data_IF_464182448407
#
_entry.id   IF_464182448407
#
_cell.length_a   1.000
_cell.length_b   1.000
_cell.length_c   1.000
_cell.angle_alpha   90.00
_cell.angle_beta   90.00
_cell.angle_gamma   90.00
#
_symmetry.space_group_name_H-M   'P 1'
#
loop_
_entity.id
_entity.type
_entity.pdbx_description
1 polymer ?
#
# COMPACT_ATOMS: atom_id res chain seq x y z
N UNK A 1 -5.39 -29.43 -17.73
CA UNK A 1 -4.40 -28.36 -18.29
C UNK A 1 -6.08 -26.86 -18.52
N UNK A 2 -6.75 -26.76 -17.41
CA UNK A 2 -8.19 -26.03 -17.58
C UNK A 2 -7.83 -24.32 -16.85
N UNK A 3 -8.20 -23.73 -18.02
CA UNK A 3 -8.52 -22.33 -17.43
C UNK A 3 -7.40 -21.17 -16.60
N UNK A 4 -6.26 -21.20 -16.68
CA UNK A 4 -5.18 -20.13 -16.14
C UNK A 4 -5.53 -18.51 -16.27
N UNK A 5 -5.87 -18.60 -17.69
CA UNK A 5 -6.10 -17.33 -18.48
C UNK A 5 -7.28 -16.69 -18.28
N UNK A 6 -8.36 -17.48 -17.72
CA UNK A 6 -9.66 -16.69 -17.60
C UNK A 6 -9.63 -15.63 -15.84
N UNK A 7 -9.02 -16.27 -15.07
CA UNK A 7 -8.72 -15.41 -14.14
C UNK A 7 -7.81 -14.27 -14.13
N UNK A 8 -6.67 -14.03 -15.31
CA UNK A 8 -6.19 -13.12 -15.55
C UNK A 8 -6.93 -12.23 -15.80
N UNK A 9 -7.98 -11.89 -17.15
CA UNK A 9 -8.96 -11.17 -17.41
C UNK A 9 -9.62 -10.49 -16.50
N UNK A 10 -10.04 -11.11 -15.16
CA UNK A 10 -11.17 -10.26 -14.21
C UNK A 10 -10.48 -9.29 -13.45
N UNK A 11 -9.17 -10.04 -13.10
CA UNK A 11 -8.23 -8.89 -12.08
C UNK A 11 -7.93 -7.56 -12.70
N UNK A 12 -7.26 -7.86 -13.92
CA UNK A 12 -6.31 -6.21 -14.08
C UNK A 12 -7.00 -5.32 -14.88
N UNK A 13 -8.18 -5.62 -15.67
CA UNK A 13 -8.80 -4.98 -16.23
C UNK A 13 -8.51 -4.78 -17.76
N UNK A 14 -8.87 -3.51 -18.17
CA UNK A 14 -7.94 -3.50 -19.89
C UNK A 14 -6.32 -3.00 -19.67
N UNK A 15 -5.80 -3.67 -18.70
CA UNK A 15 -4.24 -3.31 -18.87
C UNK A 15 -3.32 -4.44 -18.81
N UNK A 16 -2.03 -4.31 -19.38
CA UNK A 16 -1.31 -5.51 -20.12
C UNK A 16 0.05 -4.95 -19.47
N UNK A 17 0.70 -5.59 -18.52
CA UNK A 17 2.08 -5.38 -18.25
C UNK A 17 3.03 -6.09 -18.94
N UNK A 18 4.20 -5.91 -19.58
CA UNK A 18 5.33 -6.00 -20.15
C UNK A 18 6.82 -5.64 -20.37
N UNK A 19 7.68 -6.16 -20.91
CA UNK A 19 8.67 -5.67 -20.89
C UNK A 19 9.18 -5.65 -22.59
N UNK A 20 9.15 -4.22 -22.79
CA UNK A 20 9.21 -3.77 -23.98
C UNK A 20 10.73 -3.89 -24.66
N UNK A 21 10.20 -4.57 -25.59
CA UNK A 21 11.78 -5.48 -26.23
C UNK A 21 11.66 -4.59 -28.06
N UNK A 22 10.44 -4.11 -28.55
CA UNK A 22 10.76 -2.80 -29.38
C UNK A 22 11.51 -1.55 -29.21
N UNK A 23 11.84 -0.55 -29.99
CA UNK A 23 12.17 0.72 -30.11
C UNK A 23 11.21 1.54 -29.70
N UNK A 24 9.89 1.52 -30.28
CA UNK A 24 8.87 2.73 -30.09
C UNK A 24 8.46 2.19 -28.68
N UNK A 25 7.92 1.28 -27.91
CA UNK A 25 7.93 0.99 -26.72
C UNK A 25 8.97 1.80 -25.83
N UNK A 26 10.03 1.37 -25.76
CA UNK A 26 10.70 1.92 -25.05
C UNK A 26 11.10 3.35 -25.11
N UNK A 27 10.90 4.24 -26.13
CA UNK A 27 10.58 5.77 -26.29
C UNK A 27 9.65 5.88 -25.81
N UNK A 28 8.11 5.32 -25.83
CA UNK A 28 7.09 5.84 -25.38
C UNK A 28 7.37 5.77 -23.65
N UNK A 29 8.03 5.03 -22.86
CA UNK A 29 8.31 4.58 -21.45
C UNK A 29 8.95 5.59 -21.05
N UNK A 30 10.12 6.27 -22.19
CA UNK A 30 10.59 7.29 -21.60
C UNK A 30 10.38 8.58 -21.68
N UNK A 31 9.27 8.86 -22.62
CA UNK A 31 8.67 9.77 -22.96
C UNK A 31 7.84 9.82 -21.42
N UNK A 32 7.24 9.44 -21.07
CA UNK A 32 6.08 9.09 -20.17
C UNK A 32 7.26 9.39 -18.49
N UNK A 33 8.26 8.58 -18.16
CA UNK A 33 9.24 8.51 -17.23
C UNK A 33 9.50 10.23 -17.51
N UNK A 34 10.06 11.06 -18.48
CA UNK A 34 10.47 12.07 -19.00
C UNK A 34 9.17 13.16 -18.21
N UNK A 35 8.16 12.95 -19.18
CA UNK A 35 6.96 13.72 -18.59
C UNK A 35 6.34 13.53 -16.84
N UNK A 36 6.56 12.70 -16.62
CA UNK A 36 6.11 12.82 -15.59
C UNK A 36 7.50 12.88 -14.18
N UNK A 37 8.41 13.77 -14.36
CA UNK A 37 9.78 14.43 -13.75
C UNK A 37 10.87 13.57 -13.39
N UNK A 38 10.47 11.92 -13.58
CA UNK A 38 10.67 10.91 -12.90
C UNK A 38 12.24 10.59 -13.33
N UNK A 39 12.80 11.30 -14.85
CA UNK A 39 14.28 11.22 -15.12
C UNK A 39 14.72 12.50 -15.29
N UNK A 40 15.84 12.78 -14.15
CA UNK A 40 16.35 13.90 -14.63
C UNK A 40 17.48 13.77 -15.53
N UNK A 41 17.13 15.01 -16.74
CA UNK A 41 17.68 15.08 -17.89
C UNK A 41 19.33 14.27 -18.21
N UNK A 42 19.59 13.58 -17.65
CA UNK A 42 21.12 13.28 -17.84
C UNK A 42 21.13 11.54 -17.82
N UNK A 43 19.92 10.81 -17.90
CA UNK A 43 19.58 9.86 -18.07
C UNK A 43 19.30 9.24 -19.24
N UNK A 44 18.75 10.14 -20.09
CA UNK A 44 18.54 9.33 -21.59
C UNK A 44 19.89 8.85 -22.16
N UNK A 45 19.79 7.64 -22.62
CA UNK A 45 20.95 6.59 -22.94
C UNK A 45 22.51 7.12 -22.86
N UNK A 46 23.25 6.23 -22.40
CA UNK A 46 24.01 5.82 -22.80
C UNK A 46 24.51 4.96 -23.82
N UNK A 47 24.68 4.95 -24.65
CA UNK A 47 24.39 4.23 -25.71
C UNK A 47 25.77 2.98 -25.83
N UNK A 48 26.54 3.12 -24.68
CA UNK A 48 28.09 2.52 -24.44
C UNK A 48 28.65 2.74 -23.04
N UNK A 49 27.74 1.40 -22.13
CA UNK A 49 28.48 1.71 -20.75
C UNK A 49 27.21 1.29 -19.63
N UNK A 50 27.27 -0.08 -18.96
CA UNK A 50 26.62 -0.69 -17.83
C UNK A 50 25.31 0.01 -17.31
N UNK A 51 24.22 0.28 -18.17
CA UNK A 51 23.16 0.47 -17.67
C UNK A 51 22.28 -0.96 -17.49
N UNK A 52 21.97 -1.65 -16.53
CA UNK A 52 21.65 -2.78 -16.17
C UNK A 52 20.41 -3.15 -15.48
N UNK A 53 19.69 -1.73 -15.51
CA UNK A 53 18.00 -1.52 -15.59
C UNK A 53 17.18 -1.92 -16.52
N UNK A 54 16.21 -2.60 -16.38
CA UNK A 54 15.61 -3.19 -17.16
C UNK A 54 14.36 -2.43 -16.74
N UNK A 55 13.43 -1.78 -17.81
CA UNK A 55 12.40 -1.05 -18.42
C UNK A 55 11.05 -2.10 -18.06
N UNK A 56 10.02 -1.52 -17.82
CA UNK A 56 8.74 -2.34 -18.10
C UNK A 56 7.88 -1.39 -18.16
N UNK A 57 5.96 -1.98 -19.17
CA UNK A 57 5.83 -1.14 -19.43
C UNK A 57 4.05 -2.01 -19.18
N UNK A 58 3.12 -0.93 -19.00
CA UNK A 58 2.01 -0.86 -18.37
C UNK A 58 1.38 -0.50 -20.00
N UNK A 59 0.30 -1.44 -20.70
CA UNK A 59 -0.46 -0.86 -21.46
C UNK A 59 -1.89 -0.44 -22.02
N UNK A 60 -2.62 0.57 -21.69
CA UNK A 60 -3.67 0.30 -21.93
C UNK A 60 -4.57 -0.45 -23.19
N UNK A 61 -5.07 -1.46 -22.97
CA UNK A 61 -5.61 -2.49 -23.87
C UNK A 61 -6.36 -2.20 -24.85
N UNK A 62 -7.36 -0.89 -24.37
CA UNK A 62 -8.61 -0.20 -24.98
C UNK A 62 -8.12 0.59 -26.32
N UNK A 63 -6.85 1.11 -25.56
CA UNK A 63 -6.50 2.16 -26.85
C UNK A 63 -4.97 1.77 -27.57
N UNK A 64 -4.11 0.76 -26.82
CA UNK A 64 -3.02 0.32 -27.32
C UNK A 64 -2.01 1.59 -26.64
N UNK A 65 -1.97 2.08 -25.68
CA UNK A 65 -1.37 3.33 -25.37
C UNK A 65 -0.51 2.84 -23.91
N UNK A 66 1.04 3.33 -23.78
CA UNK A 66 1.32 3.18 -22.76
C UNK A 66 0.82 4.20 -21.37
N UNK A 67 0.45 3.54 -20.47
CA UNK A 67 -0.01 4.43 -19.51
C UNK A 67 1.10 4.81 -18.35
N UNK A 68 1.70 3.56 -17.73
CA UNK A 68 2.43 3.35 -16.69
C UNK A 68 4.02 2.95 -17.42
N UNK A 69 5.34 2.86 -16.80
CA UNK A 69 6.20 2.78 -17.06
C UNK A 69 6.97 2.72 -15.41
N UNK A 70 7.89 1.20 -15.27
CA UNK A 70 8.86 1.33 -14.36
C UNK A 70 9.88 0.78 -14.54
N UNK A 71 10.81 1.25 -13.77
CA UNK A 71 12.45 0.78 -14.03
C UNK A 71 12.76 0.14 -12.76
N UNK A 72 13.56 -1.09 -13.73
CA UNK A 72 13.62 -2.61 -12.19
C UNK A 72 15.24 -1.97 -11.94
N UNK A 73 15.75 -1.83 -10.85
CA UNK A 73 17.26 -1.90 -10.98
C UNK A 73 17.56 -3.10 -9.88
N UNK A 74 18.89 -3.40 -9.86
CA UNK A 74 19.75 -4.33 -8.99
C UNK A 74 19.71 -3.01 -7.46
N UNK A 75 20.00 -4.34 -6.59
CA UNK A 75 19.63 -3.29 -5.38
C UNK A 75 21.71 -2.78 -4.77
N UNK A 76 22.54 -3.78 -5.20
CA UNK A 76 23.68 -3.58 -5.25
C UNK A 76 24.29 -2.20 -6.17
N UNK A 77 23.87 -2.28 -6.98
CA UNK A 77 24.04 -1.05 -8.04
C UNK A 77 23.39 0.15 -7.76
N UNK A 78 22.27 0.03 -7.14
CA UNK A 78 21.66 0.99 -6.48
C UNK A 78 22.13 1.54 -4.66
N UNK A 79 22.73 0.88 -4.44
CA UNK A 79 23.40 1.42 -2.84
C UNK A 79 24.61 1.95 -3.05
N UNK A 80 25.44 1.91 -4.51
CA UNK A 80 26.56 2.39 -4.79
C UNK A 80 26.27 4.16 -5.58
N UNK A 81 24.88 3.95 -5.68
CA UNK A 81 24.48 5.27 -6.45
C UNK A 81 24.23 6.56 -5.41
N UNK A 82 24.53 7.69 -4.90
CA UNK A 82 23.98 8.97 -3.88
C UNK A 82 22.70 9.11 -4.04
N UNK A 83 22.83 9.03 -2.59
CA UNK A 83 21.02 9.13 -1.74
C UNK A 83 20.29 8.19 -1.94
N UNK A 84 20.17 7.02 -2.65
CA UNK A 84 19.25 6.04 -2.97
C UNK A 84 19.26 5.07 -1.69
N UNK A 85 20.57 4.60 -0.93
CA UNK A 85 20.39 3.88 -0.15
C UNK A 85 19.28 4.32 0.95
N UNK A 86 19.70 5.21 1.44
CA UNK A 86 18.59 6.07 2.03
C UNK A 86 17.21 5.83 1.98
N UNK A 87 17.12 5.99 0.51
CA UNK A 87 15.92 6.32 -0.24
C UNK A 87 15.04 4.83 -0.01
N UNK A 88 15.54 3.99 -0.29
CA UNK A 88 14.89 2.22 -0.10
C UNK A 88 15.63 1.84 0.75
N UNK A 89 16.28 2.12 1.88
CA UNK A 89 16.70 1.55 2.80
C UNK A 89 17.94 0.40 3.03
N UNK A 90 18.19 0.09 2.05
CA UNK A 90 19.41 -0.70 1.32
C UNK A 90 20.65 -1.02 2.70
N UNK A 91 21.01 0.02 3.22
CA UNK A 91 21.91 -0.31 4.86
C UNK A 91 21.28 -1.29 5.70
N UNK A 92 19.95 -1.48 5.11
CA UNK A 92 19.48 -2.73 6.08
C UNK A 92 20.10 -4.24 5.75
N UNK A 93 20.76 -4.36 4.05
CA UNK A 93 20.97 -5.43 4.20
C UNK A 93 22.22 -5.38 3.67
N UNK A 94 23.03 -7.16 4.09
CA UNK A 94 24.30 -7.25 3.74
C UNK A 94 24.59 -7.70 2.11
N UNK A 95 25.83 -7.39 1.54
CA UNK A 95 26.08 -7.23 0.38
C UNK A 95 25.46 -8.14 -0.70
N UNK A 96 25.89 -9.25 0.73
CA UNK A 96 25.52 -11.10 -0.23
C UNK A 96 23.66 -10.45 -0.61
N UNK A 97 22.92 -10.71 0.19
CA UNK A 97 21.77 -10.04 0.27
C UNK A 97 20.85 -9.26 -1.16
N UNK A 98 21.99 -8.39 -0.94
CA UNK A 98 21.39 -7.22 -2.22
C UNK A 98 21.16 -7.45 -3.25
N UNK A 99 22.51 -8.96 -3.71
CA UNK A 99 22.27 -9.20 -5.15
C UNK A 99 20.98 -10.03 -5.73
N UNK A 100 19.90 -10.73 -4.12
CA UNK A 100 18.79 -10.68 -4.71
C UNK A 100 17.73 -10.23 -4.29
N UNK A 101 17.68 -8.74 -4.60
CA UNK A 101 16.60 -8.07 -4.00
C UNK A 101 16.85 -6.63 -5.53
N UNK A 102 15.54 -6.75 -6.26
CA UNK A 102 15.47 -5.97 -7.24
C UNK A 102 15.12 -4.47 -6.11
N UNK A 103 15.13 -2.89 -7.08
CA UNK A 103 14.70 -2.29 -6.60
C UNK A 103 14.10 -1.16 -7.88
N UNK A 104 12.62 -1.00 -7.67
CA UNK A 104 11.84 -0.02 -8.47
C UNK A 104 11.80 1.00 -8.12
N UNK A 105 12.95 1.82 -8.68
CA UNK A 105 13.44 2.96 -8.13
C UNK A 105 12.83 4.35 -9.19
N UNK A 106 12.19 4.04 -10.25
CA UNK A 106 11.54 5.19 -11.41
C UNK A 106 10.10 4.70 -11.73
N UNK A 107 8.75 4.19 -11.03
CA UNK A 107 7.51 4.66 -11.22
C UNK A 107 6.75 5.77 -12.12
N UNK A 108 6.30 5.79 -13.31
CA UNK A 108 5.84 6.72 -14.03
C UNK A 108 4.44 6.47 -14.22
N UNK A 109 3.67 7.15 -13.88
CA UNK A 109 2.08 6.97 -14.53
C UNK A 109 1.40 8.01 -15.18
N UNK A 110 1.08 7.55 -16.02
CA UNK A 110 -0.04 8.57 -17.17
C UNK A 110 -0.84 9.63 -16.12
N UNK A 111 -1.06 11.17 -16.76
CA UNK A 111 -1.61 11.86 -15.18
C UNK A 111 -2.96 11.18 -15.36
N UNK A 112 -4.17 10.88 -16.25
CA UNK A 112 -5.64 10.32 -16.49
C UNK A 112 -5.54 8.97 -16.34
N UNK A 113 -4.48 8.39 -15.36
CA UNK A 113 -4.55 7.20 -15.19
C UNK A 113 -3.88 6.82 -13.97
N UNK A 114 -3.64 8.08 -12.66
CA UNK A 114 -3.30 7.33 -11.58
C UNK A 114 -3.94 6.76 -10.40
N UNK A 115 -5.26 7.12 -10.73
CA UNK A 115 -6.77 6.08 -10.07
C UNK A 115 -6.87 4.95 -10.88
N UNK A 116 -5.86 4.22 -11.67
CA UNK A 116 -6.59 3.33 -12.48
C UNK A 116 -5.33 1.94 -12.14
N UNK A 117 -5.51 0.95 -12.27
CA UNK A 117 -5.27 -0.06 -12.14
C UNK A 117 -4.04 -0.59 -12.80
N UNK A 118 -3.45 0.58 -13.96
CA UNK A 118 -2.06 0.21 -14.42
C UNK A 118 -1.33 -0.02 -13.39
N UNK A 119 -0.79 0.96 -12.17
CA UNK A 119 -0.01 1.23 -11.58
C UNK A 119 0.20 -0.75 -10.79
N UNK A 120 -1.16 -0.88 -10.26
CA UNK A 120 -0.81 -2.11 -9.65
C UNK A 120 -0.75 -3.56 -10.33
N UNK A 121 -0.85 -3.39 -11.64
CA UNK A 121 -0.82 -4.13 -12.70
C UNK A 121 0.65 -4.41 -12.62
N UNK A 122 1.20 -3.34 -13.61
CA UNK A 122 2.35 -3.27 -13.44
C UNK A 122 3.64 -4.03 -12.29
N UNK A 123 3.27 -3.28 -11.16
CA UNK A 123 3.89 -3.43 -9.89
C UNK A 123 3.69 -4.95 -9.67
N UNK A 124 2.81 -5.72 -9.77
CA UNK A 124 2.59 -6.97 -9.50
C UNK A 124 3.44 -7.81 -10.55
N UNK A 125 3.39 -7.67 -11.71
CA UNK A 125 3.93 -8.59 -13.07
C UNK A 125 5.59 -8.27 -12.55
N UNK A 126 6.35 -7.31 -12.22
CA UNK A 126 7.56 -6.92 -12.07
C UNK A 126 7.80 -7.84 -11.18
N UNK A 127 6.98 -7.47 -9.93
CA UNK A 127 7.17 -8.47 -8.71
C UNK A 127 7.19 -9.64 -8.88
N UNK A 128 6.34 -10.71 -9.23
CA UNK A 128 5.96 -11.77 -9.92
C UNK A 128 7.73 -11.99 -10.96
N UNK A 129 7.93 -11.72 -11.55
CA UNK A 129 9.32 -11.56 -12.57
C UNK A 129 10.39 -11.69 -12.01
N UNK A 130 10.61 -10.55 -11.05
CA UNK A 130 11.23 -10.96 -10.09
C UNK A 130 11.74 -12.02 -9.22
N UNK A 131 10.80 -12.74 -8.74
CA UNK A 131 10.83 -13.35 -8.08
C UNK A 131 10.85 -15.12 -8.73
N UNK A 132 10.48 -14.89 -10.20
CA UNK A 132 10.70 -16.00 -10.78
C UNK A 132 12.41 -16.22 -11.32
N UNK A 133 12.81 -15.51 -11.70
CA UNK A 133 14.25 -14.80 -11.99
C UNK A 133 15.14 -15.33 -10.61
N UNK A 134 14.01 -15.85 -9.64
CA UNK A 134 15.55 -15.99 -8.27
C UNK A 134 15.30 -15.03 -7.26
N UNK A 135 14.88 -13.86 -7.45
CA UNK A 135 15.13 -12.46 -6.15
C UNK A 135 14.17 -12.52 -5.01
N UNK A 136 14.48 -12.74 -4.25
CA UNK A 136 14.30 -12.55 -2.83
C UNK A 136 13.35 -11.47 -2.52
N UNK A 137 13.08 -10.01 -2.67
CA UNK A 137 12.53 -9.15 -2.35
C UNK A 137 12.64 -7.93 -3.66
N UNK A 138 11.51 -7.23 -3.20
CA UNK A 138 11.32 -5.63 -3.84
C UNK A 138 11.02 -5.09 -3.31
N UNK A 139 12.27 -3.51 -3.00
CA UNK A 139 12.44 -2.54 -2.88
C UNK A 139 11.97 -1.47 -3.68
N UNK A 140 10.83 -0.60 -3.00
CA UNK A 140 10.77 0.68 -4.13
C UNK A 140 10.16 1.88 -2.66
N UNK A 141 10.26 3.06 -3.40
CA UNK A 141 10.00 4.64 -2.31
C UNK A 141 8.42 4.83 -2.69
N UNK A 142 7.75 4.57 -1.89
CA UNK A 142 6.06 5.06 -2.32
C UNK A 142 5.54 6.48 -1.54
N UNK A 143 4.63 7.09 -2.51
CA UNK A 143 3.99 8.14 -1.96
C UNK A 143 2.72 8.33 -1.47
N UNK A 144 2.91 8.67 -0.27
CA UNK A 144 1.36 8.43 0.53
C UNK A 144 0.20 8.23 0.14
N UNK A 145 0.15 8.63 -0.85
CA UNK A 145 -1.26 8.43 -1.90
C UNK A 145 -1.31 7.16 -2.06
N UNK A 146 -0.55 6.73 -2.30
CA UNK A 146 -0.50 4.95 -3.22
C UNK A 146 -0.21 4.35 -1.89
N UNK A 147 -0.17 4.61 -0.80
CA UNK A 147 0.01 3.70 0.62
C UNK A 147 -0.81 2.21 0.56
N UNK A 148 -2.16 2.79 0.46
CA UNK A 148 -3.05 1.64 0.91
C UNK A 148 -3.29 0.62 0.07
N UNK A 149 -3.09 1.30 -1.44
CA UNK A 149 -2.97 0.20 -2.75
C UNK A 149 -1.70 -0.59 -2.75
N UNK A 150 -0.38 -0.10 -2.73
CA UNK A 150 0.42 -0.94 -2.58
C UNK A 150 0.86 -1.98 -1.32
N UNK A 151 0.13 -1.52 -0.20
CA UNK A 151 0.14 -2.26 1.06
C UNK A 151 -0.73 -3.42 0.69
N UNK A 152 -2.24 -3.39 -0.38
CA UNK A 152 -2.40 -3.92 -0.46
C UNK A 152 -2.29 -5.70 -1.36
N UNK A 153 -1.16 -4.95 -2.42
CA UNK A 153 -0.45 -5.79 -3.03
C UNK A 153 0.34 -6.34 -2.20
N UNK A 154 0.28 -6.43 -1.19
CA UNK A 154 1.81 -7.09 -0.41
C UNK A 154 2.74 -6.45 -0.13
N UNK A 155 3.06 -5.34 -0.25
CA UNK A 155 4.20 -4.50 0.14
C UNK A 155 4.02 -3.71 1.74
N UNK A 156 5.19 -3.32 2.58
CA UNK A 156 5.18 -2.82 3.71
C UNK A 156 5.98 -1.95 4.32
N UNK A 157 6.19 -1.31 4.94
CA UNK A 157 7.11 0.02 5.66
C UNK A 157 8.02 -0.94 5.59
N UNK A 158 9.41 -0.91 5.11
CA UNK A 158 10.76 -1.40 5.69
C UNK A 158 11.72 -0.31 6.80
N UNK A 159 11.33 0.96 6.43
CA UNK A 159 11.30 2.53 7.14
C UNK A 159 10.28 3.48 7.14
N UNK A 160 10.70 4.62 8.17
CA UNK A 160 9.42 5.30 8.57
C UNK A 160 9.04 5.74 7.67
N UNK A 161 8.43 6.89 7.45
CA UNK A 161 7.53 8.03 6.69
C UNK A 161 8.84 8.97 6.89
N UNK A 162 9.94 9.72 5.77
CA UNK A 162 10.30 10.65 6.01
C UNK A 162 9.82 12.22 4.49
N UNK A 163 10.73 12.63 4.77
CA UNK A 163 10.34 13.94 3.86
C UNK A 163 11.85 13.95 3.33
N UNK A 164 11.79 13.94 1.86
CA UNK A 164 13.15 14.09 0.69
C UNK A 164 13.72 15.48 0.86
N UNK A 165 14.89 15.40 0.62
CA UNK A 165 15.78 16.91 0.10
C UNK A 165 15.02 17.73 -0.56
N UNK A 166 13.70 17.07 -1.38
CA UNK A 166 12.62 18.06 -2.59
C UNK A 166 11.77 18.44 -1.75
N UNK A 167 11.21 18.25 -0.46
CA UNK A 167 10.46 18.32 0.50
C UNK A 167 8.74 17.33 0.07
N UNK A 168 9.31 16.29 -0.63
CA UNK A 168 8.24 15.38 -0.90
C UNK A 168 8.25 14.22 0.01
N UNK A 169 7.12 13.95 0.69
CA UNK A 169 7.28 12.38 1.48
C UNK A 169 7.11 11.11 1.15
N UNK A 170 7.90 10.34 1.63
CA UNK A 170 8.20 8.83 0.85
C UNK A 170 8.51 8.20 2.07
N UNK A 171 7.71 6.95 1.78
CA UNK A 171 7.81 5.40 2.64
C UNK A 171 8.60 4.48 1.93
N UNK A 172 9.75 3.96 2.74
CA UNK A 172 10.62 2.97 1.82
C UNK A 172 9.53 1.71 1.81
N UNK A 173 9.45 1.00 1.15
CA UNK A 173 8.70 -0.30 1.21
C UNK A 173 9.24 -1.61 0.48
N UNK A 174 8.78 -2.79 1.06
CA UNK A 174 9.52 -4.01 0.67
C UNK A 174 8.28 -4.85 0.31
N UNK A 175 8.26 -5.46 -0.92
CA UNK A 175 7.24 -6.63 -0.78
C UNK A 175 7.98 -8.14 -0.63
N UNK A 176 7.37 -8.51 0.01
CA UNK A 176 7.93 -10.13 0.24
C UNK A 176 6.88 -11.29 -0.12
N UNK A 177 7.55 -12.23 -0.74
CA UNK A 177 6.48 -13.36 -1.23
C UNK A 177 6.13 -14.31 -0.28
N UNK A 178 5.53 -13.65 0.79
CA UNK A 178 5.31 -14.19 2.50
C UNK A 178 3.40 -14.85 2.38
N UNK A 179 3.56 -16.02 2.34
CA UNK A 179 2.25 -16.78 1.71
C UNK A 179 1.07 -16.28 3.07
N UNK A 180 1.98 -16.56 4.07
CA UNK A 180 0.67 -16.32 5.25
C UNK A 180 0.13 -15.08 4.97
N UNK A 181 0.98 -13.79 4.94
CA UNK A 181 0.79 -12.92 5.05
C UNK A 181 -0.03 -12.14 4.18
N UNK A 182 0.44 -12.40 2.47
CA UNK A 182 -0.64 -12.61 1.57
C UNK A 182 -2.16 -12.59 1.88
N UNK A 183 -2.50 -14.11 2.44
CA UNK A 183 -3.47 -14.83 2.16
C UNK A 183 -4.03 -14.17 3.66
N UNK A 184 -3.66 -13.51 4.40
CA UNK A 184 -4.16 -12.70 5.76
C UNK A 184 -5.15 -11.87 5.04
N UNK A 185 -4.27 -10.77 4.35
CA UNK A 185 -4.69 -9.56 3.32
C UNK A 185 -5.37 -9.72 2.24
N UNK A 186 -5.37 -11.01 2.05
CA UNK A 186 -6.33 -11.05 0.77
C UNK A 186 -5.54 -10.68 -0.34
N UNK A 187 -4.19 -10.70 -0.54
CA UNK A 187 -3.75 -9.82 -1.71
C UNK A 187 -4.14 -10.52 -2.97
N UNK A 188 -4.17 -10.00 -3.82
CA UNK A 188 -3.98 -10.32 -5.33
C UNK A 188 -3.51 -10.93 -5.84
N UNK A 189 -1.92 -10.69 -5.49
CA UNK A 189 -1.08 -11.34 -5.97
C UNK A 189 -0.89 -13.13 -5.70
N UNK A 190 -1.31 -12.94 -4.73
CA UNK A 190 -1.29 -14.81 -4.10
C UNK A 190 -1.28 -15.48 -5.19
N UNK A 191 -3.07 -15.27 -5.53
CA UNK A 191 -2.93 -16.38 -6.27
C UNK A 191 -2.04 -16.29 -7.77
N UNK A 192 -1.50 -15.03 -8.48
CA UNK A 192 -0.24 -14.79 -9.65
C UNK A 192 1.12 -16.16 -8.98
N UNK A 193 1.27 -16.06 -7.74
CA UNK A 193 2.57 -16.61 -7.38
C UNK A 193 2.24 -18.00 -7.37
N UNK A 194 1.52 -18.65 -8.12
CA UNK A 194 1.46 -19.69 -8.82
C UNK A 194 2.71 -20.73 -9.02
N UNK A 195 3.30 -21.37 -8.27
CA UNK A 195 4.74 -22.29 -8.49
C UNK A 195 5.63 -21.29 -8.25
N UNK A 196 5.42 -20.79 -7.59
CA UNK A 196 6.75 -20.47 -6.27
C UNK A 196 6.45 -21.08 -5.05
N UNK A 197 7.88 -21.39 -4.49
CA UNK A 197 7.88 -22.31 -3.53
C UNK A 197 8.63 -21.25 -2.36
N UNK A 198 7.15 -21.31 -1.25
CA UNK A 198 7.48 -20.35 -0.44
C UNK A 198 8.25 -19.93 0.71
N UNK A 199 8.59 -21.05 0.63
CA UNK A 199 9.67 -22.31 1.79
C UNK A 199 10.78 -21.70 1.36
N UNK A 200 11.26 -20.90 0.61
CA UNK A 200 12.73 -20.79 -0.39
C UNK A 200 12.42 -18.93 0.39
N UNK A 201 11.59 -18.29 1.44
CA UNK A 201 11.66 -16.99 1.58
C UNK A 201 11.33 -17.03 2.52
N UNK A 202 11.16 -18.34 3.26
CA UNK A 202 10.68 -17.99 4.96
C UNK A 202 12.05 -16.97 5.40
N UNK A 203 13.25 -17.28 5.53
CA UNK A 203 14.20 -16.66 6.16
C UNK A 203 14.52 -15.09 6.15
N UNK A 204 13.87 -14.43 4.76
CA UNK A 204 13.63 -13.09 4.62
C UNK A 204 12.73 -12.80 5.30
N UNK A 205 11.42 -13.37 5.26
CA UNK A 205 10.23 -13.09 5.84
C UNK A 205 10.56 -13.25 7.62
N UNK A 206 11.06 -13.80 8.21
CA UNK A 206 11.61 -13.81 9.29
C UNK A 206 12.15 -12.75 9.71
N UNK A 207 13.34 -12.26 9.05
CA UNK A 207 14.39 -11.74 9.09
C UNK A 207 13.36 -10.14 9.42
N UNK A 208 12.29 -9.99 8.07
CA UNK A 208 11.63 -8.82 8.20
C UNK A 208 10.79 -8.81 9.81
N UNK A 209 10.00 -9.84 9.83
CA UNK A 209 9.02 -10.06 11.70
C UNK A 209 10.10 -9.55 12.43
N UNK A 210 11.61 -9.47 12.60
CA UNK A 210 12.00 -9.53 13.36
C UNK A 210 12.45 -7.65 13.07
N UNK A 211 12.79 -7.15 12.23
CA UNK A 211 12.99 -5.77 11.85
C UNK A 211 11.80 -5.39 12.42
N UNK A 212 10.43 -5.23 12.25
CA UNK A 212 9.39 -4.94 12.63
C UNK A 212 8.85 -4.95 13.85
N UNK A 213 9.33 -6.28 14.75
CA UNK A 213 9.22 -6.07 16.42
C UNK A 213 10.35 -5.07 16.81
N UNK A 214 11.26 -4.66 16.36
CA UNK A 214 12.22 -3.67 17.15
C UNK A 214 12.15 -2.32 16.86
N UNK A 215 10.97 -2.33 15.93
CA UNK A 215 10.72 -1.06 15.48
C UNK A 215 9.20 -1.01 14.93
N UNK A 216 8.27 -0.62 15.94
CA UNK A 216 7.29 -0.14 16.48
C UNK A 216 6.68 1.07 14.97
N UNK A 217 6.99 1.91 14.42
CA UNK A 217 6.60 2.73 13.76
C UNK A 217 6.42 2.10 12.49
N UNK A 218 7.14 0.76 11.86
CA UNK A 218 6.66 0.23 10.94
C UNK A 218 5.74 -1.16 10.74
N UNK A 219 4.97 -0.74 11.86
CA UNK A 219 3.41 -1.61 11.61
C UNK A 219 2.60 -0.53 11.00
N UNK A 220 1.52 -1.82 10.34
CA UNK A 220 0.17 -1.23 9.71
C UNK A 220 -1.01 -1.77 9.84
N UNK A 221 -1.99 -0.38 9.75
CA UNK A 221 -3.02 -1.21 10.00
C UNK A 221 -4.07 -2.43 9.39
N UNK A 222 -5.13 -2.97 9.82
CA UNK A 222 -6.01 -3.98 9.19
C UNK A 222 -6.00 -3.20 7.93
N UNK A 223 -5.70 -4.12 6.81
CA UNK A 223 -6.23 -3.96 5.02
C UNK A 223 -7.62 -4.61 5.27
N UNK A 224 -8.72 -3.85 4.60
CA UNK A 224 -9.63 -4.10 3.62
C UNK A 224 -9.70 -4.36 1.97
N UNK A 225 -10.56 -5.42 1.74
CA UNK A 225 -10.56 -5.90 0.35
C UNK A 225 -11.94 -5.87 0.22
N UNK A 226 -12.56 -5.39 -0.90
CA UNK A 226 -13.68 -5.07 -1.82
C UNK A 226 -13.48 -6.67 -2.72
N UNK A 227 -14.51 -7.04 -2.99
CA UNK A 227 -14.24 -7.99 -4.14
C UNK A 227 -14.34 -7.24 -5.32
N UNK A 228 -14.97 -6.48 -5.56
CA UNK A 228 -14.95 -5.51 -6.77
C UNK A 228 -14.16 -3.92 -6.91
N UNK A 229 -14.25 -3.83 -7.93
CA UNK A 229 -13.55 -2.15 -8.45
C UNK A 229 -14.32 -0.80 -7.91
N UNK A 230 -15.27 -1.28 -7.96
CA UNK A 230 -16.44 -0.13 -8.07
C UNK A 230 -16.53 0.40 -6.49
N UNK A 231 -16.52 -0.47 -5.42
CA UNK A 231 -16.26 -0.70 -3.99
C UNK A 231 -15.15 -0.44 -3.36
N UNK A 232 -14.51 0.61 -4.30
CA UNK A 232 -13.21 1.22 -4.04
C UNK A 232 -13.58 2.80 -3.57
N UNK A 233 -14.47 2.81 -2.45
CA UNK A 233 -14.31 4.32 -1.52
C UNK A 233 -13.82 3.99 -0.10
N UNK A 234 -13.16 4.50 0.50
CA UNK A 234 -12.82 4.55 1.40
C UNK A 234 -13.19 4.51 2.85
N UNK A 235 -14.89 4.27 2.25
CA UNK A 235 -16.00 3.76 3.30
C UNK A 235 -16.12 2.18 3.33
N UNK A 236 -15.92 1.46 1.97
CA UNK A 236 -16.12 0.49 2.16
C UNK A 236 -16.20 -0.65 3.43
N UNK A 237 -14.92 -0.62 4.39
CA UNK A 237 -14.59 -1.26 5.59
C UNK A 237 -15.75 -1.13 6.38
N UNK A 238 -16.16 -0.12 6.60
CA UNK A 238 -17.35 0.21 7.29
C UNK A 238 -18.74 0.30 6.93
N UNK A 239 -19.20 0.13 5.53
CA UNK A 239 -20.14 0.03 5.23
C UNK A 239 -20.66 -1.13 4.24
N UNK A 240 -19.71 -2.45 3.98
CA UNK A 240 -19.78 -3.10 3.15
C UNK A 240 -20.86 -3.90 3.73
N UNK A 241 -22.38 -4.28 2.71
CA UNK A 241 -23.22 -4.86 2.94
C UNK A 241 -24.38 -4.26 3.99
N UNK A 242 -24.24 -2.99 4.12
CA UNK A 242 -25.33 -2.41 4.47
C UNK A 242 -26.37 -2.06 3.21
N UNK A 243 -27.48 -2.08 3.53
CA UNK A 243 -28.49 -1.78 2.63
C UNK A 243 -28.51 -0.23 2.04
N UNK A 244 -28.79 0.03 0.71
CA UNK A 244 -28.28 1.66 0.53
C UNK A 244 -29.34 2.06 0.87
N UNK A 245 -30.34 2.25 1.75
CA UNK A 245 -30.87 3.07 2.53
C UNK A 245 -29.86 3.08 4.24
N UNK A 246 -29.50 2.23 4.62
CA UNK A 246 -28.78 2.29 5.62
C UNK A 246 -27.42 2.93 5.49
N UNK A 247 -26.76 2.44 4.31
CA UNK A 247 -25.10 3.33 3.62
C UNK A 247 -25.75 5.11 3.70
N UNK A 248 -26.70 5.51 3.10
CA UNK A 248 -27.05 6.74 2.92
C UNK A 248 -27.51 7.18 4.09
N UNK A 249 -27.88 6.84 5.23
CA UNK A 249 -28.51 6.92 6.61
C UNK A 249 -27.38 7.31 7.37
N UNK A 250 -26.32 6.76 7.00
CA UNK A 250 -25.15 6.30 7.77
C UNK A 250 -24.43 7.42 7.56
N UNK A 251 -23.86 7.55 6.31
CA UNK A 251 -22.53 8.29 5.63
C UNK A 251 -23.41 10.05 6.06
N UNK A 252 -24.59 10.69 5.98
CA UNK A 252 -25.19 11.57 5.77
C UNK A 252 -24.75 12.40 6.94
N UNK A 253 -24.39 12.09 8.12
CA UNK A 253 -24.12 12.58 9.37
C UNK A 253 -22.67 12.39 9.72
N UNK A 254 -21.79 11.80 8.70
CA UNK A 254 -20.71 11.66 8.78
C UNK A 254 -19.95 13.20 8.78
N UNK A 255 -18.64 13.07 9.69
CA UNK A 255 -17.66 15.02 9.72
C UNK A 255 -16.87 14.63 8.60
N UNK A 256 -16.33 15.18 7.35
CA UNK A 256 -15.05 15.04 7.04
C UNK A 256 -14.26 16.26 7.44
N UNK A 257 -12.64 16.39 7.77
CA UNK A 257 -12.12 16.89 8.65
C UNK A 257 -10.79 16.78 8.18
N UNK A 258 -10.28 18.25 6.97
CA UNK A 258 -8.92 17.91 6.88
C UNK A 258 -8.14 18.63 7.76
N UNK A 259 -6.68 17.77 7.55
CA UNK A 259 -5.56 17.97 8.74
C UNK A 259 -4.59 18.30 7.75
N UNK A 260 -3.87 18.81 8.74
CA UNK A 260 -1.99 19.40 8.35
C UNK A 260 -1.35 18.10 9.03
N UNK A 261 -0.18 17.79 8.52
CA UNK A 261 0.65 16.89 9.10
C UNK A 261 0.85 17.43 10.21
N UNK A 262 1.12 16.17 11.65
CA UNK A 262 1.27 16.89 12.74
C UNK A 262 -0.10 16.89 13.40
N UNK A 263 -1.09 16.91 13.17
CA UNK A 263 -2.31 17.75 13.75
C UNK A 263 -3.21 16.77 14.58
N UNK A 264 -3.30 16.89 15.65
CA UNK A 264 -3.80 15.69 16.52
C UNK A 264 -5.69 15.54 16.56
N UNK A 265 -6.03 14.27 16.12
CA UNK A 265 -7.12 14.50 15.33
C UNK A 265 -7.84 13.33 16.71
N UNK A 266 -7.14 12.48 17.39
CA UNK A 266 -7.92 11.97 18.80
C UNK A 266 -7.01 12.33 20.01
N UNK A 267 -6.92 12.67 21.09
CA UNK A 267 -6.08 12.82 22.39
C UNK A 267 -5.84 11.94 23.23
N UNK A 268 -4.74 10.93 23.65
CA UNK A 268 -4.98 9.58 24.30
C UNK A 268 -5.38 10.22 25.40
N UNK A 269 -6.07 8.78 26.46
CA UNK A 269 -6.61 9.23 27.30
C UNK A 269 -8.01 10.41 27.79
N UNK A 270 -8.23 10.86 26.65
CA UNK A 270 -9.66 11.84 26.34
C UNK A 270 -10.50 10.77 26.42
N UNK A 271 -11.95 11.76 26.85
CA UNK A 271 -13.77 10.78 26.87
C UNK A 271 -14.28 10.86 25.29
N UNK A 272 -13.56 11.22 24.51
CA UNK A 272 -14.28 11.11 23.28
C UNK A 272 -15.01 9.98 23.02
N UNK A 273 -15.88 10.15 21.84
CA UNK A 273 -16.22 8.77 21.57
C UNK A 273 -16.49 8.57 20.17
N UNK A 274 -15.98 9.26 19.35
CA UNK A 274 -16.06 8.98 17.38
C UNK A 274 -15.50 7.91 17.15
N UNK A 275 -15.77 7.49 16.08
CA UNK A 275 -14.95 6.75 15.60
C UNK A 275 -14.83 7.10 13.86
N UNK A 276 -13.89 7.01 13.04
CA UNK A 276 -13.47 7.05 11.64
C UNK A 276 -12.93 6.23 11.14
N UNK A 277 -12.43 6.88 9.80
CA UNK A 277 -11.57 6.17 8.72
C UNK A 277 -10.99 6.99 8.27
N UNK A 278 -9.34 6.93 7.45
CA UNK A 278 -8.61 7.69 6.71
C UNK A 278 -9.34 7.53 5.34
N UNK A 279 -9.72 8.81 4.67
CA UNK A 279 -10.49 9.09 3.86
C UNK A 279 -9.33 9.11 2.45
N UNK A 280 -8.13 10.10 3.18
CA UNK A 280 -7.32 10.33 2.06
C UNK A 280 -5.49 10.68 2.94
N UNK A 281 -4.51 10.37 2.43
CA UNK A 281 -3.27 10.50 3.21
C UNK A 281 -3.44 9.21 4.35
N UNK A 282 -2.28 9.77 5.77
CA UNK A 282 -1.88 8.83 6.55
C UNK A 282 -2.06 9.42 7.98
N UNK A 283 -2.67 8.77 8.66
CA UNK A 283 -2.58 9.14 10.55
C UNK A 283 -1.68 7.70 10.83
N UNK A 284 -0.99 8.41 11.87
CA UNK A 284 -0.26 7.44 13.02
C UNK A 284 -0.82 7.20 14.05
N UNK A 285 -1.37 5.95 14.38
CA UNK A 285 -1.61 5.83 16.12
C UNK A 285 -0.43 6.05 16.97
N UNK A 286 -0.36 6.41 18.08
CA UNK A 286 0.60 6.90 18.84
C UNK A 286 0.16 6.62 20.28
N UNK A 287 1.05 5.85 21.14
CA UNK A 287 0.81 5.64 22.68
C UNK A 287 2.08 6.01 23.20
N UNK A 288 1.82 6.72 24.40
CA UNK A 288 3.14 7.71 25.02
C UNK A 288 3.97 8.40 24.37
N UNK A 289 4.62 7.81 23.69
CA UNK A 289 5.97 8.85 22.43
C UNK A 289 6.33 7.79 21.24
N UNK A 290 5.52 6.72 21.16
CA UNK A 290 5.82 5.49 19.82
C UNK A 290 4.60 5.51 19.42
N UNK A 291 5.48 5.84 18.12
CA UNK A 291 4.03 5.41 17.31
C UNK A 291 3.92 3.67 16.86
N UNK A 292 2.64 3.54 16.98
CA UNK A 292 2.51 1.84 17.11
C UNK A 292 2.10 1.37 15.84
N UNK A 293 1.73 2.25 15.25
CA UNK A 293 0.58 1.80 14.01
C UNK A 293 0.28 3.11 13.06
N UNK A 294 0.71 2.63 11.36
CA UNK A 294 0.52 3.57 10.23
C UNK A 294 -0.94 3.14 9.89
N UNK A 295 -1.78 3.86 9.74
CA UNK A 295 -3.02 3.76 9.34
C UNK A 295 -2.92 4.78 7.56
N UNK A 296 -3.99 4.16 6.51
CA UNK A 296 -3.63 4.96 5.79
C UNK A 296 -5.38 4.65 4.96
N UNK A 297 -5.65 4.94 3.67
CA UNK A 297 -6.92 5.51 3.52
C UNK A 297 -7.50 3.46 3.45
N UNK A 298 -8.84 4.04 3.80
CA UNK A 298 -9.89 3.16 4.14
C UNK A 298 -10.12 2.02 5.62
N UNK A 299 -8.01 2.40 6.59
CA UNK A 299 -8.11 1.97 7.88
C UNK A 299 -8.90 2.92 8.55
N UNK A 300 -10.02 2.02 10.11
CA UNK A 300 -11.02 2.42 10.63
C UNK A 300 -9.54 2.83 11.55
N UNK A 301 -10.22 4.14 12.40
CA UNK A 301 -9.62 4.30 13.79
C UNK A 301 -10.25 5.10 15.37
N UNK A 302 -10.11 5.37 16.46
CA UNK A 302 -10.99 4.98 17.26
C UNK A 302 -11.77 4.18 17.65
N UNK A 303 -12.07 3.41 16.69
CA UNK A 303 -13.09 2.19 17.07
C UNK A 303 -13.15 1.47 18.59
N UNK A 304 -11.92 1.09 19.29
CA UNK A 304 -11.57 0.48 20.48
C UNK A 304 -12.36 1.28 21.77
N UNK A 305 -12.07 2.77 21.83
CA UNK A 305 -12.87 3.33 22.90
C UNK A 305 -14.53 3.63 22.80
N UNK A 306 -14.71 3.61 21.32
CA UNK A 306 -16.43 3.10 20.97
C UNK A 306 -16.74 2.24 21.59
N UNK A 307 -15.89 0.76 21.59
CA UNK A 307 -16.76 -0.38 21.33
C UNK A 307 -16.97 -0.63 23.04
N UNK A 308 -15.62 -0.37 23.33
CA UNK A 308 -15.43 -0.73 25.10
C UNK A 308 -16.24 0.37 25.96
N UNK A 309 -16.45 1.41 25.35
CA UNK A 309 -17.06 2.83 26.50
C UNK A 309 -16.24 3.24 27.19
N UNK A 310 -14.66 3.15 26.72
CA UNK A 310 -13.81 3.47 27.78
C UNK A 310 -13.05 4.89 27.48
N UNK A 311 -12.16 5.16 28.05
CA UNK A 311 -11.24 6.26 27.81
C UNK A 311 -10.34 5.63 26.11
N UNK A 312 -9.57 7.03 25.35
CA UNK A 312 -8.94 6.43 24.40
C UNK A 312 -7.47 6.17 24.91
N UNK A 313 -7.08 4.87 24.41
CA UNK A 313 -5.98 4.18 24.68
C UNK A 313 -4.73 4.80 23.89
N UNK A 314 -4.91 5.57 22.95
CA UNK A 314 -4.32 5.93 22.04
C UNK A 314 -4.51 7.06 21.43
N UNK A 315 -3.31 8.56 20.99
CA UNK A 315 -3.34 9.02 20.26
C UNK A 315 -2.95 9.04 19.30
N UNK A 316 -3.96 9.81 17.96
CA UNK A 316 -4.18 9.84 16.34
C UNK A 316 -3.82 10.79 16.04
N UNK A 317 -2.73 10.92 14.96
CA UNK A 317 -2.02 12.53 14.65
C UNK A 317 -1.57 11.96 13.11
N UNK A 318 -2.11 12.87 12.37
CA UNK A 318 -1.96 13.24 10.87
C UNK A 318 -0.75 12.88 10.52
N UNK A 319 -0.09 12.06 9.46
CA UNK A 319 1.48 11.89 9.10
C UNK A 319 1.31 12.29 7.92
N UNK A 320 0.67 12.56 7.21
CA UNK A 320 1.14 13.21 5.68
C UNK A 320 0.35 14.81 5.18
N UNK A 321 0.79 15.33 4.69
CA UNK A 321 -0.06 16.21 4.07
C UNK A 321 -1.69 15.66 3.24
N UNK A 322 -2.44 17.01 3.50
CA UNK A 322 -3.94 16.75 2.71
C UNK A 322 -3.95 15.40 3.11
N UNK A 323 -4.39 15.40 4.28
CA UNK A 323 -4.53 14.36 5.36
C UNK A 323 -6.46 14.32 5.38
N UNK A 324 -7.40 13.96 4.47
CA UNK A 324 -8.25 14.06 5.39
C UNK A 324 -8.71 12.49 6.01
N UNK A 325 -9.78 12.71 7.08
CA UNK A 325 -10.73 12.06 7.95
C UNK A 325 -12.25 11.88 7.79
N UNK A 326 -12.62 10.85 7.49
CA UNK A 326 -14.47 10.59 7.95
C UNK A 326 -14.89 10.29 9.65
N UNK A 327 -15.48 11.33 10.11
CA UNK A 327 -15.83 11.03 11.56
C UNK A 327 -17.25 10.69 11.76
N UNK A 328 -17.62 9.69 12.80
CA UNK A 328 -19.05 9.24 12.79
C UNK A 328 -18.82 9.70 14.73
N UNK A 329 -20.37 10.23 14.49
CA UNK A 329 -20.31 10.21 17.10
C UNK A 329 -21.29 9.13 16.68
N UNK A 330 -21.38 8.99 18.05
CA UNK A 330 -23.01 7.63 18.19
C UNK A 330 -23.79 8.13 17.50
N UNK A 331 -24.40 8.66 17.29
CA UNK A 331 -25.83 9.19 16.60
C UNK A 331 -25.84 8.86 15.49
N UNK A 332 -24.76 8.36 14.61
CA UNK A 332 -24.48 7.71 13.54
C UNK A 332 -24.61 6.46 13.34
N UNK A 333 -25.08 5.70 14.59
CA UNK A 333 -25.60 4.23 14.61
C UNK A 333 -26.84 4.26 15.25
N UNK A 334 -27.28 5.10 15.74
CA UNK A 334 -28.83 4.98 16.71
C UNK A 334 -29.54 5.81 15.58
N UNK A 335 -29.08 6.01 14.70
CA UNK A 335 -29.98 6.67 13.49
C UNK A 335 -30.27 5.45 12.49
N UNK A 336 -29.69 4.48 12.55
CA UNK A 336 -29.54 3.36 11.55
C UNK A 336 -31.17 2.71 11.89
N UNK A 337 -32.23 2.86 11.23
CA UNK A 337 -33.30 2.39 11.73
C UNK A 337 -33.53 0.80 11.44
N UNK A 338 -33.28 -0.07 10.78
CA UNK A 338 -33.15 -1.23 10.94
C UNK A 338 -31.97 -1.90 11.74
N UNK A 339 -32.22 -3.10 12.56
CA UNK A 339 -31.60 -3.93 13.03
C UNK A 339 -30.26 -4.59 12.31
N UNK A 340 -30.59 -4.96 11.51
CA UNK A 340 -29.99 -5.65 10.81
C UNK A 340 -28.72 -4.85 10.21
N UNK A 341 -28.79 -3.65 9.82
CA UNK A 341 -27.76 -2.55 9.35
C UNK A 341 -26.66 -2.37 10.28
N UNK A 342 -27.45 -2.06 11.91
CA UNK A 342 -26.84 -2.13 12.91
C UNK A 342 -25.79 -3.16 13.28
N UNK A 343 -26.42 -4.27 12.86
CA UNK A 343 -25.10 -5.01 13.31
C UNK A 343 -24.20 -5.39 12.02
N UNK A 344 -24.80 -5.10 10.81
CA UNK A 344 -23.47 -5.28 10.04
C UNK A 344 -22.33 -4.19 10.08
N UNK A 345 -22.90 -2.79 10.72
CA UNK A 345 -21.40 -2.66 11.23
C UNK A 345 -20.85 -2.40 12.28
N UNK A 346 -21.34 -3.12 13.26
CA UNK A 346 -20.99 -3.99 14.81
C UNK A 346 -19.73 -5.06 14.27
N UNK A 347 -20.08 -6.38 13.26
CA UNK A 347 -19.39 -7.41 12.43
C UNK A 347 -18.61 -6.39 11.61
N UNK A 348 -18.57 -5.36 10.88
CA UNK A 348 -17.14 -4.44 10.51
C UNK A 348 -16.42 -4.06 11.08
N UNK A 349 -16.62 -3.55 12.38
CA UNK A 349 -15.81 -2.71 13.29
C UNK A 349 -15.17 -4.37 14.13
N UNK A 350 -15.88 -5.42 14.37
CA UNK A 350 -15.38 -6.18 14.97
C UNK A 350 -14.17 -7.22 13.79
N UNK A 351 -14.81 -6.93 12.87
CA UNK A 351 -13.75 -7.60 11.97
C UNK A 351 -12.33 -6.98 11.64
N UNK A 352 -12.27 -6.18 11.53
CA UNK A 352 -10.96 -4.62 11.96
C UNK A 352 -10.33 -5.23 13.42
N UNK A 353 -10.59 -5.34 14.56
CA UNK A 353 -9.70 -5.26 15.46
C UNK A 353 -9.80 -7.41 15.29
N UNK A 354 -9.95 -8.06 15.03
CA UNK A 354 -9.92 -9.14 14.62
C UNK A 354 -8.49 -9.64 13.95
N UNK A 355 -8.75 -8.76 12.63
CA UNK A 355 -7.65 -8.44 11.79
C UNK A 355 -6.35 -7.88 12.40
N UNK A 356 -6.56 -6.86 12.97
CA UNK A 356 -5.41 -6.34 13.97
C UNK A 356 -4.48 -7.45 15.03
N UNK A 357 -5.54 -7.64 15.85
CA UNK A 357 -5.10 -8.95 16.58
C UNK A 357 -4.19 -9.69 16.03
N UNK A 358 -4.60 -10.65 14.94
CA UNK A 358 -3.59 -11.76 14.07
C UNK A 358 -2.43 -11.14 13.44
N UNK A 359 -2.73 -9.89 12.76
CA UNK A 359 -1.45 -9.13 12.84
C UNK A 359 -0.23 -9.03 13.74
N UNK A 360 -0.35 -8.51 14.75
CA UNK A 360 -0.44 -7.51 15.96
C UNK A 360 0.47 -9.17 16.75
N UNK A 361 -0.12 -10.92 16.66
CA UNK A 361 0.41 -11.73 16.82
C UNK A 361 1.07 -12.08 15.84
N UNK A 362 1.46 -12.13 14.88
CA UNK A 362 2.20 -12.47 14.10
C UNK A 362 3.34 -11.93 13.95
N UNK A 363 3.29 -10.31 14.52
CA UNK A 363 4.68 -9.74 15.10
C UNK A 363 5.28 -10.05 16.08
N UNK A 364 4.45 -10.37 17.31
CA UNK A 364 4.94 -10.98 18.52
C UNK A 364 5.67 -12.60 17.91
N UNK A 365 5.19 -13.31 17.69
CA UNK A 365 5.71 -14.41 17.46
C UNK A 365 7.21 -14.88 17.10
#
# INVERSE_FOLDING_TARGET
MNKISLQWDLWIGPYRAFFPTNKEDVQDCLRLMKEAGTIDGVAAASPQGADTSQLAACQDTRTGTIVASLRLADAALEQAANGKAQQYQLDLFDEQRLQSIAVFSQLAIHPSHEKSQAAPVLLSHCSIEVLKAGGQAVLMSCDPGHYSIYKRLGMRPIGPLSKTTEGLFRIPMIFLPDQEYLSLINSPILPLLQGIDFDNYQTICQWYYKLVRENSELQTGAAFYPENQEDFEGHHTITEGLSEKGREAFLKNALVIHCREGEVLITENDGGKTFGFVRKGLVKVVIGSQTVVLLGEGDIFGEIAYILQSKRTAEVVAASPDTEVVLFSESALTRLEGEADRAVVWRNLARVLAQRLVLTNKLLG
#
